data_IF_484662787484
#
_entry.id   IF_484662787484
#
_cell.length_a   1.000
_cell.length_b   1.000
_cell.length_c   1.000
_cell.angle_alpha   90.00
_cell.angle_beta   90.00
_cell.angle_gamma   90.00
#
_symmetry.space_group_name_H-M   'P 1'
#
loop_
_entity.id
_entity.type
_entity.pdbx_description
1 polymer ?
#
# COMPACT_ATOMS: atom_id res chain seq x y z
N UNK A 1 32.77 -16.97 50.30
CA UNK A 1 32.63 -17.01 49.41
C UNK A 1 31.65 -16.81 48.84
N UNK A 2 31.20 -16.34 48.32
CA UNK A 2 30.12 -16.47 47.71
C UNK A 2 30.01 -16.31 46.36
N UNK A 3 29.17 -16.44 45.69
CA UNK A 3 29.36 -16.33 45.44
C UNK A 3 28.11 -16.21 44.21
N UNK A 4 28.28 -16.01 43.21
CA UNK A 4 27.22 -15.87 43.00
C UNK A 4 26.51 -15.39 42.72
N UNK A 5 26.30 -15.80 42.10
CA UNK A 5 25.05 -15.72 41.29
C UNK A 5 24.70 -15.54 40.45
N UNK A 6 24.91 -15.84 39.99
CA UNK A 6 24.34 -15.22 38.71
C UNK A 6 23.24 -14.95 38.39
N UNK A 7 22.61 -15.15 38.19
CA UNK A 7 21.99 -14.98 37.01
C UNK A 7 21.60 -15.00 36.43
N UNK A 8 21.49 -15.09 35.48
CA UNK A 8 20.41 -14.34 34.95
C UNK A 8 19.78 -14.44 33.98
N UNK A 9 19.40 -14.08 33.31
CA UNK A 9 18.88 -13.64 33.03
C UNK A 9 18.30 -13.65 32.44
N UNK A 10 17.85 -13.96 31.37
CA UNK A 10 16.89 -14.10 30.70
C UNK A 10 16.45 -13.51 29.82
N UNK A 11 16.47 -13.30 29.20
CA UNK A 11 15.70 -12.83 28.76
C UNK A 11 15.09 -12.97 27.62
N UNK A 12 14.78 -12.79 27.42
CA UNK A 12 13.87 -13.23 26.90
C UNK A 12 13.12 -12.74 25.97
N UNK A 13 13.26 -12.47 25.30
CA UNK A 13 12.48 -11.30 24.41
C UNK A 13 11.79 -12.05 23.63
N UNK A 14 11.57 -12.40 23.36
CA UNK A 14 10.67 -12.23 22.72
C UNK A 14 10.31 -11.92 21.68
N UNK A 15 10.29 -11.47 21.54
CA UNK A 15 9.69 -11.25 19.94
C UNK A 15 8.85 -11.00 20.04
N UNK A 16 8.78 -11.25 19.19
CA UNK A 16 7.75 -11.68 18.95
C UNK A 16 6.79 -11.44 17.88
N UNK A 17 6.95 -10.85 17.49
CA UNK A 17 6.14 -10.57 17.33
C UNK A 17 5.68 -11.05 16.22
N UNK A 18 5.57 -11.38 16.00
CA UNK A 18 5.30 -11.36 15.13
C UNK A 18 4.49 -11.38 14.19
N UNK A 19 4.97 -11.26 13.49
CA UNK A 19 4.47 -11.19 12.93
C UNK A 19 3.79 -11.28 11.90
N UNK A 20 3.75 -11.05 12.12
CA UNK A 20 2.46 -10.87 11.70
C UNK A 20 2.29 -10.38 10.01
N UNK A 21 2.53 -10.34 9.71
CA UNK A 21 2.25 -10.03 9.23
C UNK A 21 2.57 -9.77 8.25
N UNK A 22 2.84 -10.15 8.03
CA UNK A 22 3.58 -10.20 6.84
C UNK A 22 2.57 -9.08 5.73
N UNK A 23 1.66 -8.49 5.33
CA UNK A 23 1.15 -7.44 5.28
C UNK A 23 1.83 -6.52 5.44
N UNK A 24 2.81 -5.99 6.44
CA UNK A 24 3.28 -5.14 6.48
C UNK A 24 3.55 -3.94 5.46
N UNK A 25 2.84 -3.06 5.54
CA UNK A 25 3.48 -2.07 4.23
C UNK A 25 4.32 -1.40 4.80
N UNK A 26 5.11 -1.73 3.50
CA UNK A 26 6.83 -0.34 3.38
C UNK A 26 6.29 0.97 3.65
N UNK A 27 7.14 1.37 4.26
CA UNK A 27 7.34 2.72 4.96
C UNK A 27 7.82 3.64 3.84
N UNK A 28 6.86 3.98 3.30
CA UNK A 28 7.19 5.02 1.83
C UNK A 28 6.93 6.32 2.46
N UNK A 29 6.86 7.10 3.41
CA UNK A 29 6.70 8.56 4.32
C UNK A 29 8.01 9.29 3.88
N UNK A 30 7.44 10.25 3.04
CA UNK A 30 8.89 11.17 2.67
C UNK A 30 9.20 10.90 1.14
N UNK A 31 8.81 9.91 0.87
CA UNK A 31 9.22 9.52 -0.63
C UNK A 31 8.42 9.85 -1.93
N UNK A 32 9.03 10.28 -2.88
CA UNK A 32 8.47 10.70 -3.95
C UNK A 32 8.05 9.55 -4.99
N UNK A 33 6.53 8.72 -5.05
CA UNK A 33 6.38 8.13 -5.48
C UNK A 33 5.56 7.82 -6.88
N UNK A 34 5.37 8.96 -7.55
CA UNK A 34 5.27 9.29 -8.87
C UNK A 34 5.28 10.76 -9.41
N UNK A 35 5.24 11.25 -10.30
CA UNK A 35 4.69 12.12 -11.15
C UNK A 35 3.63 12.44 -11.30
N UNK A 36 3.08 14.27 -11.51
CA UNK A 36 1.92 14.37 -11.77
C UNK A 36 1.36 14.02 -13.46
N UNK A 37 2.22 14.57 -14.13
CA UNK A 37 2.39 13.68 -15.27
C UNK A 37 1.49 12.43 -15.32
N UNK A 38 2.64 11.56 -14.36
CA UNK A 38 2.50 9.79 -15.44
C UNK A 38 0.80 9.60 -14.17
N UNK A 39 0.56 10.51 -14.07
CA UNK A 39 -1.21 10.18 -13.09
C UNK A 39 -2.66 10.44 -13.91
N UNK A 40 -2.80 10.55 -15.15
CA UNK A 40 -3.99 10.46 -15.63
C UNK A 40 -5.20 10.70 -14.87
N UNK A 41 -5.96 12.00 -15.26
CA UNK A 41 -7.54 11.66 -14.75
C UNK A 41 -8.20 10.70 -14.83
N UNK A 42 -8.63 10.16 -14.18
CA UNK A 42 -9.07 8.71 -14.03
C UNK A 42 -8.65 7.87 -14.50
N UNK A 43 -7.52 8.08 -14.29
CA UNK A 43 -6.70 6.61 -14.70
C UNK A 43 -5.47 7.17 -13.53
N UNK A 44 -4.03 6.31 -13.63
CA UNK A 44 -3.51 6.11 -12.59
C UNK A 44 -1.73 5.20 -13.55
N UNK A 45 -0.97 5.26 -12.00
CA UNK A 45 0.07 4.11 -12.46
C UNK A 45 0.48 2.97 -11.32
N UNK A 46 1.12 2.14 -11.55
CA UNK A 46 1.74 1.18 -10.61
C UNK A 46 3.07 1.43 -10.94
N UNK A 47 3.67 2.06 -9.38
CA UNK A 47 4.61 1.76 -9.33
C UNK A 47 5.66 0.25 -8.80
N UNK A 48 5.59 -0.56 -9.03
CA UNK A 48 5.57 -1.75 -8.67
C UNK A 48 6.84 -2.23 -8.10
N UNK A 49 7.74 -1.39 -8.07
CA UNK A 49 9.08 -1.66 -7.07
C UNK A 49 8.44 -1.69 -5.86
N UNK A 50 6.99 -0.40 -5.72
CA UNK A 50 6.95 0.25 -4.39
C UNK A 50 5.81 -0.56 -3.83
N UNK A 51 5.31 -1.42 -4.39
CA UNK A 51 3.80 -1.68 -4.86
C UNK A 51 2.77 -0.82 -4.50
N UNK A 52 2.82 0.01 -4.78
CA UNK A 52 1.93 0.94 -5.00
C UNK A 52 1.08 1.58 -6.11
N UNK A 53 -0.22 1.95 -6.41
CA UNK A 53 -0.70 2.39 -7.67
C UNK A 53 -1.68 3.84 -7.15
N UNK A 54 -0.88 4.73 -7.73
CA UNK A 54 -1.34 5.97 -7.56
C UNK A 54 -2.29 6.08 -8.61
N UNK A 55 -3.62 7.20 -8.23
CA UNK A 55 -4.58 7.37 -9.04
C UNK A 55 -4.84 9.10 -8.93
N UNK A 56 -5.60 9.40 -9.67
CA UNK A 56 -6.50 10.69 -9.91
C UNK A 56 -8.36 10.62 -10.40
N UNK A 57 -8.38 10.59 -9.00
CA UNK A 57 -10.16 10.24 -9.30
C UNK A 57 -10.87 11.54 -10.25
N UNK A 58 -10.18 12.41 -9.44
CA UNK A 58 -10.72 13.77 -10.03
C UNK A 58 -9.71 14.47 -10.28
N UNK A 59 -9.71 16.04 -11.41
CA UNK A 59 -8.74 16.52 -11.47
C UNK A 59 -7.67 17.31 -10.63
N UNK A 60 -6.60 17.10 -10.06
CA UNK A 60 -5.92 17.53 -9.12
C UNK A 60 -5.74 16.61 -7.80
N UNK A 61 -6.32 16.16 -7.56
CA UNK A 61 -6.76 14.82 -6.29
C UNK A 61 -6.41 13.80 -6.85
N UNK A 62 -5.36 13.33 -5.87
CA UNK A 62 -4.28 11.90 -6.23
C UNK A 62 -4.14 11.42 -4.78
N UNK A 63 -4.72 9.83 -5.17
CA UNK A 63 -4.64 8.97 -4.14
C UNK A 63 -3.68 8.03 -3.89
N UNK A 64 -3.24 7.46 -3.16
CA UNK A 64 -2.30 6.38 -3.35
C UNK A 64 -2.93 5.34 -2.80
N UNK A 65 -2.86 3.53 -3.05
CA UNK A 65 -3.22 2.58 -2.64
C UNK A 65 -1.97 1.98 -2.48
N UNK A 66 -1.62 0.68 -1.96
CA UNK A 66 -1.36 -0.87 -1.88
C UNK A 66 -1.47 -1.41 -3.25
N UNK A 67 -0.74 -1.46 -4.28
CA UNK A 67 -1.12 -1.96 -5.00
C UNK A 67 -1.20 -3.97 -5.24
N UNK A 68 -1.67 -4.67 -4.04
CA UNK A 68 -1.91 -5.75 -3.74
C UNK A 68 -3.06 -6.22 -3.36
N UNK A 69 -3.51 -6.82 -4.39
CA UNK A 69 -4.59 -7.57 -4.41
C UNK A 69 -5.49 -8.05 -3.62
N UNK A 70 -6.05 -7.71 -2.69
CA UNK A 70 -6.91 -8.18 -1.09
C UNK A 70 -7.27 -9.94 -1.06
N UNK A 71 -7.53 -10.06 -2.53
CA UNK A 71 -8.29 -11.65 -2.26
C UNK A 71 -6.74 -12.32 -2.33
N UNK A 72 -6.40 -12.46 -3.54
CA UNK A 72 -4.64 -13.65 -3.76
C UNK A 72 -3.45 -12.29 -3.52
N UNK A 73 -3.39 -11.29 -3.21
CA UNK A 73 -2.04 -10.83 -3.26
C UNK A 73 -1.11 -10.55 -4.68
N UNK A 74 -2.42 -10.49 -5.76
CA UNK A 74 -1.91 -10.60 -7.65
C UNK A 74 -1.96 -8.67 -7.42
N UNK A 75 -0.41 -8.45 -8.31
CA UNK A 75 -0.86 -6.75 -8.11
C UNK A 75 -1.77 -6.44 -8.99
N UNK A 76 -2.53 -5.33 -8.95
CA UNK A 76 -3.73 -4.79 -9.78
C UNK A 76 -3.23 -3.82 -10.97
N UNK A 77 -3.87 -3.50 -11.91
CA UNK A 77 -3.36 -2.91 -12.82
C UNK A 77 -3.99 -1.37 -12.45
N UNK A 78 -3.12 -0.51 -13.56
CA UNK A 78 -3.20 1.21 -13.29
C UNK A 78 -4.88 1.07 -13.53
N UNK A 79 -5.28 1.83 -12.77
CA UNK A 79 -6.93 2.61 -13.22
C UNK A 79 -6.97 3.00 -14.66
N UNK A 80 -8.50 3.03 -14.90
CA UNK A 80 -9.44 3.22 -15.76
C UNK A 80 -10.38 3.62 -15.49
N UNK A 81 -10.81 4.56 -15.77
CA UNK A 81 -12.49 5.20 -15.76
C UNK A 81 -12.56 4.76 -13.93
N UNK A 82 -11.69 5.16 -13.57
CA UNK A 82 -11.59 5.13 -11.88
C UNK A 82 -11.98 3.76 -11.28
N UNK A 83 -11.62 2.54 -12.32
CA UNK A 83 -11.49 1.54 -11.46
C UNK A 83 -10.36 0.90 -11.65
N UNK A 84 -9.80 0.63 -10.16
CA UNK A 84 -9.03 -0.17 -10.31
C UNK A 84 -9.15 -1.71 -10.33
N UNK A 85 -8.38 -2.81 -11.37
CA UNK A 85 -8.81 -4.19 -11.71
C UNK A 85 -8.11 -5.08 -11.45
N UNK A 86 -8.16 -6.23 -10.89
CA UNK A 86 -6.92 -6.89 -10.75
C UNK A 86 -7.43 -8.37 -11.49
N UNK A 87 -6.35 -8.45 -12.32
CA UNK A 87 -6.81 -9.35 -13.39
C UNK A 87 -6.55 -10.95 -13.45
N UNK A 88 -5.95 -11.45 -12.02
CA UNK A 88 -5.83 -12.13 -11.64
C UNK A 88 -7.35 -13.21 -11.19
N UNK A 89 -8.44 -12.41 -10.67
CA UNK A 89 -9.71 -12.86 -10.73
C UNK A 89 -10.79 -12.12 -10.77
N UNK A 90 -10.45 -10.85 -11.51
CA UNK A 90 -11.69 -9.69 -11.79
C UNK A 90 -12.15 -9.06 -10.88
N UNK A 91 -12.09 -9.10 -9.17
CA UNK A 91 -11.61 -8.06 -8.46
C UNK A 91 -11.83 -6.62 -9.00
N UNK A 92 -12.51 -5.74 -8.20
CA UNK A 92 -12.49 -4.33 -8.52
C UNK A 92 -12.55 -3.69 -7.47
N UNK A 93 -11.77 -2.63 -7.48
CA UNK A 93 -11.72 -1.36 -6.67
C UNK A 93 -11.84 -0.08 -7.20
N UNK A 94 -12.51 1.20 -6.14
CA UNK A 94 -12.74 2.59 -6.61
C UNK A 94 -11.18 2.90 -6.60
N UNK A 95 -11.00 3.79 -7.45
CA UNK A 95 -9.73 4.49 -7.48
C UNK A 95 -9.72 5.47 -6.43
N UNK A 96 -10.98 6.77 -6.00
CA UNK A 96 -10.94 7.19 -4.97
C UNK A 96 -10.91 6.98 -3.51
N UNK A 97 -11.56 5.47 -3.45
CA UNK A 97 -11.10 5.26 -1.79
C UNK A 97 -10.39 3.52 -1.99
N UNK A 98 -10.44 3.19 -2.50
CA UNK A 98 -9.78 1.57 -2.14
C UNK A 98 -10.48 0.45 -1.89
N UNK A 99 -12.25 0.90 -2.08
CA UNK A 99 -12.73 -0.18 -1.57
C UNK A 99 -13.26 -1.17 -2.84
N UNK A 100 -13.25 -2.43 -1.92
CA UNK A 100 -13.58 -3.61 -2.64
C UNK A 100 -15.14 -3.54 -3.77
N UNK A 101 -15.48 -2.94 -4.91
CA UNK A 101 -16.23 -2.95 -5.70
C UNK A 101 -17.31 -4.19 -6.31
N UNK A 102 -16.10 -5.02 -6.41
CA UNK A 102 -16.44 -6.41 -7.22
C UNK A 102 -15.35 -6.78 -6.96
N UNK A 103 -16.22 -8.42 -6.32
CA UNK A 103 -15.12 -9.49 -5.67
C UNK A 103 -14.33 -10.39 -6.65
N UNK A 104 -13.70 -11.28 -6.41
CA UNK A 104 -14.13 -11.93 -5.38
C UNK A 104 -13.44 -10.85 -3.99
N UNK A 105 -12.68 -10.04 -3.94
CA UNK A 105 -11.82 -9.61 -3.08
C UNK A 105 -12.90 -8.72 -2.41
N UNK A 106 -12.96 -8.67 -0.98
CA UNK A 106 -13.75 -8.16 -0.12
C UNK A 106 -13.52 -7.29 1.11
N UNK A 107 -11.97 -6.84 0.61
CA UNK A 107 -11.46 -5.89 1.98
C UNK A 107 -10.87 -4.91 0.74
N UNK A 108 -10.25 -3.69 1.40
CA UNK A 108 -10.22 -2.27 0.48
C UNK A 108 -8.60 -2.42 0.38
N UNK A 109 -7.94 -1.98 -0.45
CA UNK A 109 -6.55 -1.75 -0.99
C UNK A 109 -6.35 -0.79 0.40
N UNK A 110 -5.45 -1.19 0.69
CA UNK A 110 -4.52 -0.15 2.13
C UNK A 110 -4.27 1.30 1.47
N UNK A 111 -4.63 2.35 2.22
CA UNK A 111 -3.83 3.46 1.40
C UNK A 111 -3.21 4.22 1.77
N UNK A 112 -2.16 5.29 1.21
CA UNK A 112 -1.27 5.89 1.89
C UNK A 112 -1.74 7.79 1.33
N UNK A 113 -1.64 7.95 2.80
CA UNK A 113 -2.10 9.52 2.50
C UNK A 113 -0.65 10.33 1.78
N UNK A 114 -0.85 11.04 0.92
CA UNK A 114 -0.01 11.59 -0.14
C UNK A 114 -0.44 13.02 -0.66
N UNK A 115 0.79 13.89 -0.73
CA UNK A 115 0.48 14.82 -1.11
C UNK A 115 1.24 15.54 -2.29
N UNK A 116 0.93 17.07 -2.86
CA UNK A 116 2.14 17.01 -4.50
C UNK A 116 2.79 18.12 -4.13
N UNK A 117 4.23 17.57 -4.00
CA UNK A 117 5.18 18.64 -4.05
C UNK A 117 5.92 19.41 -5.44
N UNK A 118 5.79 20.33 -5.53
CA UNK A 118 6.20 20.47 -7.64
C UNK A 118 5.31 19.51 -8.02
N UNK A 119 5.98 18.71 -8.97
CA UNK A 119 5.81 17.32 -9.75
C UNK A 119 5.50 16.36 -9.14
N UNK A 120 6.10 15.76 -7.75
CA UNK A 120 5.81 14.98 -7.22
C UNK A 120 4.62 14.63 -7.23
N UNK A 121 4.43 13.79 -6.51
CA UNK A 121 3.68 13.20 -5.56
C UNK A 121 4.15 12.39 -3.97
N UNK A 122 4.25 12.81 -3.06
CA UNK A 122 5.13 12.48 -2.10
C UNK A 122 4.10 11.88 -1.48
N UNK A 123 4.68 10.21 -0.61
CA UNK A 123 4.03 10.04 0.88
C UNK A 123 4.10 10.80 2.26
N UNK A 124 3.01 11.54 2.76
CA UNK A 124 3.10 11.98 3.54
C UNK A 124 3.30 11.69 5.12
#
# INVERSE_FOLDING_TARGET
MLGAAGVAACGLALAGCSGQDAKAQPNLKGKVIAKTADVPVGGGTVVEDLQVVVTQPTKGVYMAFSSVCTHKGCTVSAPKDNVIRCACHGSEFAADSGKATKGPAGAPLASFKVRVEGDGIVVA
#
